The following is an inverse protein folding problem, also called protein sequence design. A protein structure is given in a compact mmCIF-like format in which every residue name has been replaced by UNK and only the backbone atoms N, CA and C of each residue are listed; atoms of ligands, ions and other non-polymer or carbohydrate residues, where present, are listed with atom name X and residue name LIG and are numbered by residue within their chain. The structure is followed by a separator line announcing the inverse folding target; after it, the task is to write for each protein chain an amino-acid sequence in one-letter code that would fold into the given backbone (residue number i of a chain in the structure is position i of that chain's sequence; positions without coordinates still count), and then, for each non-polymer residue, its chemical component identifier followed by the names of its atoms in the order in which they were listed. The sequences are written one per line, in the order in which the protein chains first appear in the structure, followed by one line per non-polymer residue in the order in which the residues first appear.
data_IF_544069441312
#
_entry.id   IF_544069441312
#
_cell.length_a   1.000
_cell.length_b   1.000
_cell.length_c   1.000
_cell.angle_alpha   90.00
_cell.angle_beta   90.00
_cell.angle_gamma   90.00
#
_symmetry.space_group_name_H-M   'P 1'
#
loop_
_entity.id
_entity.type
_entity.pdbx_description
1 polymer ?
#
# COMPACT_ATOMS: atom_id res chain seq x y z
N UNK A 1 -43.04 -1.04 29.68
CA UNK A 1 -42.10 -1.14 30.28
C UNK A 1 -41.33 -0.37 31.21
N UNK A 2 -40.83 -0.42 31.83
CA UNK A 2 -40.47 0.35 33.08
C UNK A 2 -39.70 1.44 33.09
N UNK A 3 -39.88 2.66 33.12
CA UNK A 3 -39.08 3.83 33.07
C UNK A 3 -37.42 3.52 33.57
N UNK A 4 -36.93 2.72 34.45
CA UNK A 4 -35.82 2.57 35.49
C UNK A 4 -35.29 1.03 33.93
N UNK A 5 -35.69 0.65 33.82
CA UNK A 5 -35.53 -0.45 32.59
C UNK A 5 -34.36 0.21 31.01
N UNK A 6 -35.13 1.37 30.54
CA UNK A 6 -34.98 1.80 29.70
C UNK A 6 -33.58 3.31 29.86
N UNK A 7 -33.69 3.80 31.09
CA UNK A 7 -32.65 4.63 31.85
C UNK A 7 -31.32 3.44 31.98
N UNK A 8 -31.39 2.04 32.66
CA UNK A 8 -30.44 1.36 32.64
C UNK A 8 -29.71 0.60 31.31
N UNK A 9 -30.88 0.61 29.93
CA UNK A 9 -30.69 0.25 28.80
C UNK A 9 -29.78 1.56 28.53
N UNK A 10 -30.24 2.51 28.26
CA UNK A 10 -29.18 4.33 28.07
C UNK A 10 -27.54 4.28 28.77
N UNK A 11 -27.79 3.88 30.01
CA UNK A 11 -26.58 4.10 30.85
C UNK A 11 -25.87 2.92 30.00
N UNK A 12 -26.20 1.52 30.01
CA UNK A 12 -25.09 0.76 29.34
C UNK A 12 -24.81 1.00 27.95
N UNK A 13 -25.54 1.49 27.44
CA UNK A 13 -25.05 2.48 25.81
C UNK A 13 -24.18 2.94 26.04
N UNK A 14 -24.25 4.18 26.74
CA UNK A 14 -23.76 5.14 27.36
C UNK A 14 -21.86 4.45 27.53
N UNK A 15 -21.99 3.78 28.21
CA UNK A 15 -20.65 3.24 29.09
C UNK A 15 -20.15 2.51 28.02
N UNK A 16 -20.55 1.38 26.94
CA UNK A 16 -20.14 0.73 25.47
C UNK A 16 -19.64 2.24 24.41
N UNK A 17 -19.94 3.40 24.96
CA UNK A 17 -19.29 4.36 23.65
C UNK A 17 -18.81 4.64 24.67
N UNK A 18 -18.57 4.55 25.71
CA UNK A 18 -17.29 5.62 26.19
C UNK A 18 -15.68 4.56 26.20
N UNK A 19 -16.28 3.34 26.26
CA UNK A 19 -15.15 1.92 25.90
C UNK A 19 -14.17 1.84 24.51
N UNK A 20 -15.36 2.16 23.79
CA UNK A 20 -14.93 2.19 21.96
C UNK A 20 -13.77 2.83 21.72
N UNK A 21 -13.23 4.04 22.36
CA UNK A 21 -12.10 4.76 21.89
C UNK A 21 -10.73 4.11 22.76
N UNK A 22 -10.86 3.60 24.30
CA UNK A 22 -10.02 2.65 24.64
C UNK A 22 -9.66 1.72 23.86
N UNK A 23 -10.26 0.85 23.02
CA UNK A 23 -10.09 -0.30 22.22
C UNK A 23 -9.39 0.02 21.01
N UNK A 24 -9.35 1.46 20.64
CA UNK A 24 -8.00 1.85 19.61
C UNK A 24 -6.95 1.94 19.80
N UNK A 25 -6.69 2.08 21.88
CA UNK A 25 -5.13 1.70 21.51
C UNK A 25 -4.91 0.29 21.85
N UNK A 26 -5.42 -0.65 21.35
CA UNK A 26 -4.57 -2.41 21.33
C UNK A 26 -3.65 -1.27 20.32
N UNK A 27 -2.32 -0.38 20.13
CA UNK A 27 -1.78 -0.89 19.10
C UNK A 27 -1.06 -2.78 18.87
N UNK A 28 -1.39 -2.64 17.35
CA UNK A 28 -0.74 -3.73 17.27
C UNK A 28 1.08 -3.29 17.21
N UNK A 29 1.02 -3.87 18.18
CA UNK A 29 2.72 -4.31 18.27
C UNK A 29 2.26 -4.73 17.60
N UNK A 30 3.11 -4.86 16.34
CA UNK A 30 3.67 -6.14 15.36
C UNK A 30 4.46 -6.71 16.28
N UNK A 31 4.07 -8.34 16.73
CA UNK A 31 5.36 -8.90 17.50
C UNK A 31 5.92 -8.93 16.34
N UNK A 32 7.30 -8.60 16.52
CA UNK A 32 8.42 -9.00 15.44
C UNK A 32 8.41 -10.65 16.41
N UNK A 33 7.50 -11.55 15.58
CA UNK A 33 8.04 -13.07 15.81
C UNK A 33 9.23 -13.18 15.07
N UNK A 34 10.28 -13.15 15.31
CA UNK A 34 11.87 -13.22 15.14
C UNK A 34 11.78 -14.19 14.36
N UNK A 35 10.98 -14.44 13.21
CA UNK A 35 11.43 -15.53 12.32
C UNK A 35 11.30 -14.59 10.91
N UNK A 36 12.60 -14.08 10.71
CA UNK A 36 12.75 -13.57 9.44
C UNK A 36 12.44 -14.36 8.36
N UNK A 37 10.71 -13.58 7.61
CA UNK A 37 10.14 -14.55 6.71
C UNK A 37 11.29 -14.59 5.43
N UNK A 38 12.34 -14.16 5.33
CA UNK A 38 13.14 -13.94 4.27
C UNK A 38 13.80 -15.30 4.58
N UNK A 39 14.45 -15.63 5.64
CA UNK A 39 15.24 -16.77 6.37
C UNK A 39 15.06 -17.84 5.17
N UNK A 40 14.22 -18.17 5.08
CA UNK A 40 13.76 -19.74 3.69
C UNK A 40 12.98 -19.07 2.62
N UNK A 41 14.09 -18.07 1.75
CA UNK A 41 14.15 -18.09 0.37
C UNK A 41 14.57 -18.82 -0.36
N UNK A 42 13.45 -20.09 -0.44
CA UNK A 42 14.24 -21.38 -1.55
C UNK A 42 14.67 -20.20 -3.14
N UNK A 43 15.82 -20.16 -3.33
CA UNK A 43 16.40 -19.76 -4.59
C UNK A 43 15.88 -18.65 -5.14
N UNK A 44 16.70 -17.22 -4.50
CA UNK A 44 17.19 -16.16 -5.22
C UNK A 44 16.70 -16.48 -7.07
N UNK A 45 15.63 -15.44 -7.38
CA UNK A 45 15.27 -15.94 -8.76
C UNK A 45 16.46 -16.04 -9.73
N UNK A 46 16.13 -16.93 -10.86
CA UNK A 46 17.25 -17.53 -12.15
C UNK A 46 17.59 -15.70 -12.61
N UNK A 47 18.78 -15.23 -12.81
CA UNK A 47 19.47 -14.70 -13.42
C UNK A 47 19.12 -15.17 -15.01
N UNK A 48 18.33 -14.08 -15.76
CA UNK A 48 17.57 -13.84 -16.55
C UNK A 48 18.42 -13.33 -17.67
N UNK A 49 18.74 -13.04 -18.60
CA UNK A 49 19.13 -12.19 -19.76
C UNK A 49 19.32 -10.64 -19.17
N UNK A 50 17.81 -10.79 -19.01
CA UNK A 50 17.17 -9.55 -18.71
C UNK A 50 17.32 -8.58 -16.96
N UNK A 51 18.20 -9.62 -16.03
CA UNK A 51 18.44 -9.01 -15.03
C UNK A 51 18.10 -9.92 -13.47
N UNK A 52 18.11 -9.17 -12.47
CA UNK A 52 17.75 -10.26 -11.42
C UNK A 52 15.85 -10.04 -10.96
N UNK A 53 15.40 -11.37 -11.09
CA UNK A 53 13.91 -11.51 -10.93
C UNK A 53 13.73 -12.58 -9.69
N UNK A 54 12.57 -11.69 -8.95
CA UNK A 54 11.68 -12.57 -7.99
C UNK A 54 9.93 -12.68 -8.14
N UNK A 55 9.85 -13.69 -7.77
CA UNK A 55 8.08 -13.91 -7.63
C UNK A 55 7.34 -14.23 -6.82
N UNK A 56 6.71 -13.31 -6.31
CA UNK A 56 5.65 -13.75 -5.18
C UNK A 56 5.12 -14.75 -5.25
N UNK A 57 4.99 -16.07 -4.37
CA UNK A 57 4.42 -17.14 -4.74
C UNK A 57 2.82 -16.79 -4.17
N UNK A 58 2.75 -16.14 -3.04
CA UNK A 58 1.36 -15.62 -2.64
C UNK A 58 0.36 -14.95 -3.51
N UNK A 59 1.50 -13.70 -4.34
CA UNK A 59 -0.05 -12.80 -5.12
C UNK A 59 0.55 -13.21 -6.82
N UNK A 60 1.56 -13.87 -6.84
CA UNK A 60 2.02 -14.36 -8.99
C UNK A 60 2.81 -12.96 -9.29
N UNK A 61 2.69 -11.46 -7.97
CA UNK A 61 3.42 -10.61 -8.84
C UNK A 61 4.88 -10.84 -8.83
N UNK A 62 5.95 -9.86 -9.46
CA UNK A 62 7.52 -10.15 -9.55
C UNK A 62 8.10 -8.42 -9.33
N UNK A 63 9.27 -8.61 -8.53
CA UNK A 63 10.59 -7.78 -8.44
C UNK A 63 11.26 -8.06 -10.14
N UNK A 64 11.74 -7.06 -10.39
CA UNK A 64 12.35 -7.04 -12.09
C UNK A 64 13.43 -5.41 -11.58
N UNK A 65 15.19 -6.50 -11.70
CA UNK A 65 15.85 -5.14 -11.76
C UNK A 65 16.39 -5.61 -12.90
N UNK A 66 16.81 -4.18 -13.68
CA UNK A 66 17.11 -4.54 -15.08
C UNK A 66 18.03 -2.99 -14.87
N UNK A 67 19.04 -3.34 -14.84
CA UNK A 67 20.47 -2.55 -14.34
C UNK A 67 21.08 -2.67 -16.11
N UNK A 68 20.65 -2.09 -17.06
CA UNK A 68 21.22 -2.23 -18.28
C UNK A 68 22.49 -1.53 -18.22
N UNK A 69 22.98 -0.76 -17.70
CA UNK A 69 24.18 0.01 -17.92
C UNK A 69 25.14 0.01 -16.69
N UNK A 70 25.10 -0.70 -15.10
CA UNK A 70 25.32 -1.31 -14.26
C UNK A 70 25.71 -0.17 -13.60
N UNK A 71 25.04 0.41 -13.10
CA UNK A 71 24.52 1.70 -11.95
C UNK A 71 24.57 1.04 -10.65
N UNK A 72 24.03 -0.15 -10.05
CA UNK A 72 24.43 -0.74 -8.79
C UNK A 72 25.61 -2.10 -8.82
N UNK A 73 25.94 -2.05 -7.66
CA UNK A 73 26.64 -3.22 -7.69
C UNK A 73 26.13 -4.64 -7.52
N UNK A 74 26.21 -5.73 -7.85
CA UNK A 74 25.56 -6.88 -7.55
C UNK A 74 24.98 -7.50 -6.04
N UNK A 75 25.44 -6.54 -5.16
CA UNK A 75 25.46 -6.28 -3.52
C UNK A 75 24.18 -5.67 -3.09
N UNK A 76 24.41 -4.42 -4.16
CA UNK A 76 23.16 -3.32 -3.94
C UNK A 76 21.99 -3.58 -4.66
N UNK A 77 22.25 -4.44 -6.08
CA UNK A 77 20.68 -5.23 -6.45
C UNK A 77 20.31 -5.78 -5.49
N UNK A 78 20.47 -6.98 -5.08
CA UNK A 78 20.48 -7.81 -3.89
C UNK A 78 19.60 -7.08 -3.19
N UNK A 79 20.65 -6.57 -2.27
CA UNK A 79 19.36 -5.36 -1.21
C UNK A 79 18.29 -4.66 -1.69
N UNK A 80 18.00 -4.23 -3.28
CA UNK A 80 17.17 -3.38 -3.80
C UNK A 80 16.30 -4.07 -3.86
N UNK A 81 16.79 -5.23 -4.24
CA UNK A 81 14.99 -6.64 -4.51
C UNK A 81 14.63 -6.66 -3.43
N UNK A 82 15.20 -6.74 -1.95
CA UNK A 82 14.81 -7.41 -0.74
C UNK A 82 14.15 -6.21 -0.38
N UNK A 83 14.57 -5.27 -1.14
CA UNK A 83 13.06 -3.58 0.12
C UNK A 83 12.13 -3.42 -1.60
N UNK A 84 12.40 -4.06 -2.46
CA UNK A 84 11.06 -4.08 -3.47
C UNK A 84 9.91 -5.23 -3.11
N UNK A 85 10.69 -6.11 -2.09
CA UNK A 85 9.76 -7.41 -2.10
C UNK A 85 8.41 -7.32 -1.35
N UNK A 86 8.29 -6.09 -0.46
CA UNK A 86 7.00 -5.84 0.50
C UNK A 86 5.67 -5.33 -0.52
N UNK A 87 6.25 -4.42 -1.80
CA UNK A 87 5.56 -3.86 -3.05
C UNK A 87 5.38 -5.09 -3.80
N UNK A 88 5.26 -6.03 -4.04
CA UNK A 88 4.66 -7.42 -4.46
C UNK A 88 3.53 -7.77 -3.44
N UNK A 89 2.90 -7.41 -2.56
CA UNK A 89 1.79 -7.50 -2.37
C UNK A 89 0.51 -5.98 -2.60
N UNK A 90 0.53 -5.43 -4.04
CA UNK A 90 0.22 -4.34 -4.55
C UNK A 90 0.04 -4.81 -5.81
N UNK A 91 1.25 -4.71 -6.46
CA UNK A 91 1.90 -5.07 -7.71
C UNK A 91 3.37 -5.52 -8.00
N UNK A 92 3.14 -6.33 -8.97
CA UNK A 92 4.55 -5.91 -10.18
C UNK A 92 5.36 -4.97 -10.00
N UNK A 93 6.92 -4.98 -9.75
CA UNK A 93 7.77 -3.84 -9.49
C UNK A 93 9.09 -3.85 -10.08
N UNK A 94 9.51 -2.81 -10.57
CA UNK A 94 10.69 -2.93 -11.46
C UNK A 94 11.57 -2.01 -11.48
N UNK A 95 12.73 -2.02 -11.39
CA UNK A 95 13.93 -0.86 -11.63
C UNK A 95 14.28 -1.10 -12.90
N UNK A 96 14.50 -0.14 -13.56
CA UNK A 96 14.90 0.14 -15.29
C UNK A 96 15.97 0.89 -14.81
N UNK A 97 17.55 1.14 -15.18
CA UNK A 97 18.56 1.92 -15.36
C UNK A 97 19.15 2.25 -17.13
N UNK A 98 19.15 3.85 -17.55
CA UNK A 98 19.35 4.02 -19.04
C UNK A 98 19.86 5.05 -18.83
N UNK A 99 20.38 5.67 -20.26
CA UNK A 99 21.19 6.74 -20.04
C UNK A 99 20.52 7.51 -21.39
N UNK A 100 19.46 7.17 -22.15
CA UNK A 100 18.10 7.65 -22.82
C UNK A 100 18.15 9.19 -22.90
N UNK A 101 17.49 10.27 -24.08
CA UNK A 101 17.47 11.37 -23.80
C UNK A 101 15.93 11.03 -23.18
N UNK A 102 15.84 12.06 -22.45
CA UNK A 102 14.50 12.29 -21.29
C UNK A 102 13.03 12.01 -22.27
N UNK A 103 12.63 12.12 -23.47
CA UNK A 103 11.27 12.28 -24.16
C UNK A 103 11.70 11.09 -24.46
N UNK A 104 12.27 10.02 -25.22
CA UNK A 104 12.34 8.97 -25.31
C UNK A 104 12.72 7.54 -24.15
N UNK A 105 12.78 8.31 -23.27
CA UNK A 105 12.95 7.55 -21.58
C UNK A 105 11.56 7.30 -21.20
N UNK A 106 10.74 8.23 -21.52
CA UNK A 106 9.33 7.94 -21.01
C UNK A 106 8.37 7.15 -21.24
N UNK A 107 8.63 7.20 -23.30
CA UNK A 107 7.86 6.39 -24.00
C UNK A 107 8.10 4.97 -24.16
N UNK A 108 10.29 4.78 -23.90
CA UNK A 108 10.19 3.33 -23.67
C UNK A 108 9.79 2.98 -22.55
N UNK A 109 10.01 3.39 -20.98
CA UNK A 109 9.71 3.32 -20.06
C UNK A 109 8.76 2.54 -19.29
N UNK A 110 6.94 3.15 -20.67
CA UNK A 110 5.93 2.26 -20.62
C UNK A 110 5.72 1.37 -21.35
N UNK A 111 6.02 1.44 -22.54
CA UNK A 111 6.37 0.27 -23.31
C UNK A 111 6.99 -1.28 -22.55
N UNK A 112 8.38 -0.91 -21.75
CA UNK A 112 9.04 -1.72 -21.25
C UNK A 112 8.20 -2.31 -20.11
N UNK A 113 7.87 -1.07 -19.42
CA UNK A 113 6.78 -2.40 -18.43
C UNK A 113 5.45 -2.64 -18.78
N UNK A 114 4.82 -2.41 -19.59
CA UNK A 114 3.80 -3.56 -20.02
C UNK A 114 4.40 -4.54 -21.16
N UNK A 115 5.50 -4.32 -21.93
CA UNK A 115 6.76 -5.58 -22.18
C UNK A 115 6.96 -6.57 -20.86
N UNK A 116 7.26 -6.36 -19.65
CA UNK A 116 7.34 -6.53 -18.87
C UNK A 116 6.21 -7.07 -17.63
N UNK A 117 5.01 -6.80 -17.52
CA UNK A 117 4.07 -6.97 -16.68
C UNK A 117 2.74 -6.67 -17.88
N UNK A 118 2.28 -6.57 -18.59
CA UNK A 118 1.12 -6.61 -19.61
C UNK A 118 -0.11 -5.79 -18.85
N UNK A 119 -1.18 -5.69 -18.52
CA UNK A 119 -1.88 -4.82 -18.02
C UNK A 119 -2.18 -5.07 -16.64
N UNK A 120 -1.14 -6.11 -15.92
CA UNK A 120 -1.31 -6.16 -14.15
C UNK A 120 -0.81 -5.17 -13.45
N UNK A 121 -1.47 -4.92 -12.34
CA UNK A 121 -1.24 -3.78 -11.05
C UNK A 121 0.44 -3.74 -11.21
N UNK A 122 1.13 -2.66 -11.43
CA UNK A 122 2.86 -2.85 -11.98
C UNK A 122 3.39 -1.31 -11.46
N UNK A 123 4.81 -1.10 -11.21
CA UNK A 123 5.14 0.20 -10.97
C UNK A 123 6.28 -0.27 -11.44
N UNK A 124 6.75 1.07 -12.19
CA UNK A 124 8.56 0.43 -12.92
C UNK A 124 8.96 2.12 -12.26
N UNK A 125 10.02 2.33 -11.89
CA UNK A 125 11.06 3.08 -11.44
C UNK A 125 12.12 3.06 -12.49
N UNK A 126 12.27 4.06 -13.24
CA UNK A 126 13.51 4.45 -14.42
C UNK A 126 14.77 5.57 -13.91
N UNK A 127 15.86 4.71 -13.52
CA UNK A 127 16.84 5.75 -13.32
C UNK A 127 17.42 6.49 -14.66
N UNK A 128 17.21 7.89 -15.30
CA UNK A 128 18.37 8.33 -16.55
C UNK A 128 19.81 8.83 -15.61
N UNK A 129 20.91 8.04 -16.08
CA UNK A 129 21.92 8.75 -15.87
C UNK A 129 22.68 9.48 -16.55
N UNK A 130 22.49 9.78 -17.64
CA UNK A 130 22.35 11.22 -18.54
C UNK A 130 21.70 12.67 -17.87
N UNK A 131 20.31 12.24 -17.66
CA UNK A 131 19.91 13.72 -16.89
C UNK A 131 20.02 13.71 -15.41
N UNK A 132 20.29 12.27 -15.17
CA UNK A 132 20.32 12.31 -13.34
C UNK A 132 18.77 12.21 -12.78
N UNK A 133 18.03 11.82 -13.37
CA UNK A 133 17.07 12.18 -12.94
C UNK A 133 15.83 10.34 -12.59
N UNK A 134 14.66 10.68 -11.76
CA UNK A 134 14.43 9.67 -11.54
C UNK A 134 12.64 9.57 -11.87
N UNK A 135 12.06 9.00 -12.75
CA UNK A 135 11.00 9.00 -13.26
C UNK A 135 10.29 7.45 -12.55
N UNK A 136 8.57 7.75 -12.37
CA UNK A 136 8.06 6.62 -12.14
C UNK A 136 6.46 6.16 -12.76
N UNK A 137 6.50 4.97 -13.29
CA UNK A 137 5.19 4.91 -14.08
C UNK A 137 4.61 3.91 -13.59
N UNK A 138 3.28 4.33 -12.83
CA UNK A 138 2.57 3.72 -12.18
C UNK A 138 1.55 2.67 -12.98
N UNK A 139 1.19 1.24 -13.05
CA UNK A 139 -0.13 0.93 -14.16
C UNK A 139 -1.37 0.13 -13.35
N UNK A 140 -2.17 -0.28 -13.85
CA UNK A 140 -2.58 -1.03 -13.23
C UNK A 140 -3.51 -0.20 -11.66
N UNK A 141 -3.77 -0.80 -10.84
CA UNK A 141 -4.03 -0.71 -9.60
C UNK A 141 -3.40 0.44 -8.64
N UNK A 142 -2.15 0.03 -9.21
CA UNK A 142 -0.94 1.12 -8.59
C UNK A 142 -1.34 2.65 -8.79
N UNK A 143 -1.32 3.04 -10.37
CA UNK A 143 -1.68 4.30 -10.52
C UNK A 143 -2.70 4.73 -10.23
N UNK A 144 -3.78 4.09 -9.65
CA UNK A 144 -5.05 4.22 -8.51
C UNK A 144 -4.19 5.05 -7.11
N UNK A 145 -3.15 4.10 -6.69
CA UNK A 145 -2.57 4.63 -5.40
C UNK A 145 -1.76 5.34 -5.19
N UNK A 146 -1.21 5.31 -6.11
CA UNK A 146 -0.21 6.61 -6.24
C UNK A 146 -0.14 7.95 -6.84
N UNK A 147 -0.36 8.66 -6.68
CA UNK A 147 -1.03 10.23 -7.00
C UNK A 147 0.12 10.69 -7.45
N UNK A 148 -0.24 11.90 -8.86
CA UNK A 148 1.17 12.53 -9.44
C UNK A 148 1.70 13.05 -8.53
N UNK A 149 1.06 13.84 -7.69
CA UNK A 149 1.57 14.70 -6.50
C UNK A 149 2.38 13.95 -5.63
N UNK A 150 2.09 12.81 -5.23
CA UNK A 150 2.99 11.49 -4.30
C UNK A 150 4.08 11.15 -5.22
N UNK A 151 3.81 10.92 -6.70
CA UNK A 151 5.25 10.73 -7.38
C UNK A 151 5.98 11.80 -7.79
N UNK A 152 5.80 12.85 -7.59
CA UNK A 152 6.81 13.68 -7.65
C UNK A 152 7.45 14.29 -6.59
N UNK A 153 6.78 14.30 -5.52
CA UNK A 153 7.42 14.79 -4.52
C UNK A 153 8.62 12.95 -3.76
N UNK A 154 8.41 11.94 -4.31
CA UNK A 154 9.29 10.99 -4.36
C UNK A 154 10.77 11.11 -5.27
N UNK A 155 10.29 11.81 -6.78
CA UNK A 155 10.99 11.90 -7.76
C UNK A 155 11.87 12.92 -7.22
N UNK A 156 11.52 14.47 -6.83
CA UNK A 156 12.45 15.36 -6.44
C UNK A 156 13.09 14.97 -5.29
N UNK A 157 13.03 14.55 -4.35
CA UNK A 157 13.51 13.65 -3.55
C UNK A 157 15.08 13.20 -3.81
N UNK A 158 14.46 11.99 -4.56
CA UNK A 158 15.39 11.36 -5.00
C UNK A 158 16.69 11.51 -6.75
N UNK A 159 15.43 12.53 -6.96
CA UNK A 159 16.91 13.35 -7.75
C UNK A 159 17.86 14.00 -7.21
N UNK A 160 17.60 14.53 -5.76
CA UNK A 160 18.98 14.84 -5.05
C UNK A 160 19.88 13.87 -5.13
N UNK A 161 19.91 13.00 -4.49
CA UNK A 161 20.49 11.77 -4.34
C UNK A 161 21.09 11.82 -5.77
N UNK A 162 20.48 11.29 -6.70
CA UNK A 162 21.04 11.30 -8.12
C UNK A 162 21.99 12.51 -8.63
N UNK A 163 22.06 13.43 -8.46
CA UNK A 163 23.15 14.40 -8.75
C UNK A 163 24.02 14.54 -7.76
N UNK A 164 24.23 13.52 -6.63
CA UNK A 164 25.56 13.05 -6.03
C UNK A 164 25.91 11.62 -6.67
N UNK A 165 25.06 11.15 -7.00
CA UNK A 165 25.82 9.82 -7.99
C UNK A 165 25.74 8.67 -7.01
N UNK A 166 24.57 8.52 -6.25
CA UNK A 166 24.17 7.32 -5.06
C UNK A 166 22.75 7.12 -5.68
N UNK A 167 22.81 6.26 -6.69
CA UNK A 167 22.02 5.33 -7.02
C UNK A 167 21.44 4.77 -6.33
N UNK A 168 21.91 3.76 -5.61
CA UNK A 168 21.11 2.82 -4.62
C UNK A 168 20.37 3.85 -3.38
N UNK A 169 20.89 4.41 -3.36
CA UNK A 169 20.16 5.11 -2.03
C UNK A 169 19.16 6.06 -2.58
N UNK A 170 18.99 6.26 -4.15
CA UNK A 170 17.94 6.99 -4.61
C UNK A 170 17.17 6.11 -5.12
N UNK A 171 17.36 5.05 -5.53
CA UNK A 171 16.14 4.18 -5.60
C UNK A 171 15.23 3.39 -4.51
N UNK A 172 16.37 3.16 -3.57
CA UNK A 172 15.94 2.46 -1.76
C UNK A 172 15.00 3.27 -1.40
N UNK A 173 15.58 4.87 -0.98
CA UNK A 173 14.54 5.55 -0.99
C UNK A 173 12.99 5.58 -1.26
N UNK A 174 13.10 5.77 -2.95
CA UNK A 174 11.45 5.67 -3.58
C UNK A 174 11.38 4.50 -3.18
N UNK A 175 11.64 3.20 -3.50
CA UNK A 175 10.58 2.01 -3.30
C UNK A 175 10.65 1.91 -1.84
N UNK A 176 11.41 2.87 -0.54
CA UNK A 176 10.54 2.43 0.46
C UNK A 176 9.04 3.35 0.90
N UNK A 177 9.53 4.37 0.29
CA UNK A 177 8.38 5.08 0.15
C UNK A 177 6.65 4.74 -0.50
N UNK A 178 7.43 4.44 -2.06
CA UNK A 178 6.32 3.55 -2.33
C UNK A 178 5.57 2.55 -1.89
N UNK A 179 6.54 1.84 -1.24
CA UNK A 179 5.47 0.36 -0.07
C UNK A 179 4.71 1.79 1.32
N UNK A 180 5.56 2.10 1.54
CA UNK A 180 4.78 2.79 2.51
C UNK A 180 3.24 4.00 2.20
N UNK A 181 3.26 4.02 1.12
CA UNK A 181 2.09 4.81 0.29
C UNK A 181 1.16 3.71 -0.08
N UNK A 182 1.76 2.64 -0.61
CA UNK A 182 0.66 1.18 -1.02
C UNK A 182 0.25 1.07 0.18
N UNK A 183 1.30 0.41 1.45
CA UNK A 183 0.43 -0.22 2.61
C UNK A 183 -0.76 0.97 3.45
N UNK A 184 -0.53 2.29 3.14
CA UNK A 184 -1.28 3.42 4.33
C UNK A 184 -2.54 3.59 3.48
N UNK A 185 -2.39 2.91 2.32
CA UNK A 185 -3.58 3.30 1.27
C UNK A 185 -4.32 2.17 1.28
N UNK A 186 -4.10 1.38 1.57
CA UNK A 186 -4.83 -0.32 2.26
C UNK A 186 -5.67 -0.07 3.04
N UNK A 187 -4.70 0.21 4.18
CA UNK A 187 -5.22 0.54 5.73
C UNK A 187 -6.22 1.23 5.77
N UNK A 188 -6.34 2.73 5.29
CA UNK A 188 -7.26 3.77 5.18
C UNK A 188 -8.51 3.09 4.52
N UNK A 189 -8.43 2.35 3.12
CA UNK A 189 -9.46 1.89 2.77
C UNK A 189 -10.33 0.83 3.26
N UNK A 190 -9.23 0.08 3.84
CA UNK A 190 -10.02 -0.92 5.27
C UNK A 190 -10.84 0.05 6.42
N UNK A 191 -10.58 0.79 7.16
CA UNK A 191 -11.08 1.72 7.73
C UNK A 191 -12.28 2.34 7.36
N UNK A 192 -12.35 2.79 6.15
CA UNK A 192 -13.30 3.52 5.33
C UNK A 192 -14.86 2.51 5.16
N UNK A 193 -14.40 1.04 5.10
CA UNK A 193 -15.18 0.26 4.89
C UNK A 193 -16.28 -0.29 6.26
N UNK A 194 -14.99 -0.45 7.31
CA UNK A 194 -15.67 -0.36 8.66
C UNK A 194 -15.91 0.91 9.22
N UNK A 195 -16.11 1.62 9.15
CA UNK A 195 -16.19 2.96 9.05
C UNK A 195 -18.00 3.21 8.85
N UNK A 196 -17.83 2.77 7.92
CA UNK A 196 -19.39 3.14 6.60
C UNK A 196 -20.41 1.86 7.35
N UNK A 197 -20.09 0.67 7.47
CA UNK A 197 -20.86 -0.50 7.94
C UNK A 197 -21.00 -0.21 8.87
N UNK A 198 -20.17 0.35 10.22
CA UNK A 198 -20.73 0.83 11.43
C UNK A 198 -21.38 2.03 11.87
N UNK A 199 -21.35 2.91 10.59
CA UNK A 199 -22.40 3.93 10.68
C UNK A 199 -23.37 3.25 10.40
N UNK A 200 -23.87 2.78 9.30
CA UNK A 200 -24.86 1.78 8.67
C UNK A 200 -26.01 0.89 9.98
N UNK A 201 -25.01 0.07 10.87
CA UNK A 201 -25.08 -0.18 12.03
C UNK A 201 -26.31 0.69 13.13
N UNK A 202 -25.55 1.49 13.34
CA UNK A 202 -25.85 1.93 14.77
C UNK A 202 -27.20 3.33 14.15
N UNK A 203 -27.28 3.46 13.04
CA UNK A 203 -28.72 4.26 12.05
C UNK A 203 -29.55 3.03 12.54
N UNK A 204 -29.42 1.54 11.89
CA UNK A 204 -30.37 0.16 12.17
C UNK A 204 -30.86 0.19 13.35
N UNK A 205 -29.69 0.34 14.30
CA UNK A 205 -30.27 -0.01 15.99
C UNK A 205 -31.08 1.40 16.14
N UNK A 206 -30.70 2.39 16.25
CA UNK A 206 -31.48 3.83 16.19
C UNK A 206 -33.08 3.32 15.78
N UNK A 207 -33.33 3.18 14.60
CA UNK A 207 -34.32 2.97 13.90
C UNK A 207 -35.23 1.94 14.23
N UNK A 208 -34.56 0.42 14.75
CA UNK A 208 -35.20 -0.18 15.28
C UNK A 208 -35.70 0.21 17.06
N UNK A 209 -35.12 0.95 17.76
CA UNK A 209 -35.21 1.42 19.04
C UNK A 209 -36.43 2.23 18.66
N UNK A 210 -36.40 3.31 17.80
CA UNK A 210 -37.82 4.26 18.04
C UNK A 210 -38.78 3.55 17.43
N UNK A 211 -38.75 2.32 16.69
CA UNK A 211 -39.73 1.47 16.18
C UNK A 211 -40.60 1.00 17.43
N UNK A 212 -39.65 0.22 18.28
CA UNK A 212 -40.52 -0.72 19.27
C UNK A 212 -40.92 0.48 20.27
N UNK A 213 -40.54 1.93 20.61
CA UNK A 213 -40.99 2.52 21.79
C UNK A 213 -42.17 3.35 21.27
N UNK A 214 -42.62 3.34 19.24
CA UNK A 214 -43.82 3.74 19.09
C UNK A 214 -44.42 2.82 19.15
N UNK A 215 -44.56 1.51 19.28
CA UNK A 215 -45.44 0.86 19.09
C UNK A 215 -45.77 0.13 20.69
N UNK A 216 -44.56 0.63 21.61
CA UNK A 216 -45.10 0.36 22.89
C UNK A 216 -46.13 1.49 23.45
N UNK A 217 -46.22 2.58 22.63
CA UNK A 217 -47.02 3.94 22.93
C UNK A 217 -48.39 3.83 22.52
N UNK A 218 -48.38 2.89 21.71
CA UNK A 218 -49.66 2.35 20.70
C UNK A 218 -50.55 1.57 21.58
N UNK A 219 -49.93 0.72 22.02
CA UNK A 219 -50.26 -0.35 23.22
C UNK A 219 -51.25 -0.03 24.22
N UNK A 220 -51.11 1.36 24.66
CA UNK A 220 -51.48 1.93 25.65
C UNK A 220 -52.68 2.98 25.98
N UNK A 221 -52.94 3.16 24.91
CA UNK A 221 -54.50 3.65 23.76
C UNK A 221 -55.90 3.07 24.07
N UNK A 222 -55.42 1.70 24.13
CA UNK A 222 -56.61 0.55 24.58
C UNK A 222 -57.27 -0.41 25.65
N UNK A 223 -56.89 0.99 26.45
CA UNK A 223 -57.25 0.27 28.21
C UNK A 223 -57.81 1.65 28.45
#
# INVERSE_FOLDING_TARGET
MSERRVRRLLSLFLFLFLLLPQLRAVSFAATKSGTDPYLNMPNFGSITETGLTWKNSKTGFRVVIDDDIDLLTSAEERKLLEEMIPLTEYGSVALWSTRGEDADVQTQAEEKRRSLFGEESSCMLVINKASQRLSIHPGGSLAVLISAAQADRIVSRADKELARGHFFSAASDAFSRLAGLAGSTKSAASLRVFSTLFLALMIGLTLAGVFVLCRSRQGRHFE
#
